data_IF_886431485941
#
_entry.id   IF_886431485941
#
_cell.length_a   1.000
_cell.length_b   1.000
_cell.length_c   1.000
_cell.angle_alpha   90.00
_cell.angle_beta   90.00
_cell.angle_gamma   90.00
#
_symmetry.space_group_name_H-M   'P 1'
#
loop_
_entity.id
_entity.type
_entity.pdbx_description
1 polymer ?
#
# COMPACT_ATOMS: atom_id res chain seq x y z
N UNK A 1 -30.57 13.70 -26.09
CA UNK A 1 -29.86 13.99 -25.67
C UNK A 1 -29.02 12.42 -25.94
N UNK A 2 -27.22 12.38 -25.81
CA UNK A 2 -26.26 11.23 -25.91
C UNK A 2 -26.87 10.74 -24.52
N UNK A 3 -26.44 9.27 -24.71
CA UNK A 3 -26.25 8.97 -23.96
C UNK A 3 -24.56 8.28 -23.39
N UNK A 4 -24.09 7.60 -22.61
CA UNK A 4 -22.28 7.24 -22.39
C UNK A 4 -22.65 5.91 -21.37
N UNK A 5 -21.83 4.95 -21.92
CA UNK A 5 -21.67 3.69 -21.22
C UNK A 5 -19.84 4.05 -21.16
N UNK A 6 -19.49 4.57 -19.97
CA UNK A 6 -17.73 4.27 -19.37
C UNK A 6 -17.76 3.33 -18.28
N UNK A 7 -16.49 2.84 -18.21
CA UNK A 7 -15.99 2.18 -17.15
C UNK A 7 -14.75 2.22 -17.31
N UNK A 8 -13.82 1.83 -16.30
CA UNK A 8 -11.92 1.66 -16.13
C UNK A 8 -11.95 0.26 -15.60
N UNK A 9 -10.70 -0.49 -15.80
CA UNK A 9 -10.73 -2.19 -15.76
C UNK A 9 -9.15 -2.30 -15.39
N UNK A 10 -8.73 -2.93 -14.49
CA UNK A 10 -9.61 -2.56 -13.20
C UNK A 10 -9.63 -0.79 -12.33
N UNK A 11 -10.30 -1.02 -11.51
CA UNK A 11 -10.83 0.19 -10.60
C UNK A 11 -9.97 0.89 -9.47
N UNK A 12 -9.17 -0.49 -8.84
CA UNK A 12 -8.05 0.23 -8.20
C UNK A 12 -6.58 -0.44 -8.50
N UNK A 13 -5.53 0.10 -8.58
CA UNK A 13 -4.28 -0.21 -9.69
C UNK A 13 -3.53 0.84 -8.90
N UNK A 14 -1.94 -0.06 -8.78
CA UNK A 14 -0.53 0.18 -7.93
C UNK A 14 -0.25 1.07 -9.22
N UNK A 15 0.08 2.82 -8.52
CA UNK A 15 0.60 3.77 -8.81
C UNK A 15 2.07 3.40 -10.10
N UNK A 16 2.10 3.96 -11.58
CA UNK A 16 2.88 3.84 -12.53
C UNK A 16 2.44 2.48 -13.33
N UNK A 17 1.05 1.75 -12.61
CA UNK A 17 0.65 0.54 -14.06
C UNK A 17 -0.69 1.03 -14.40
N UNK A 18 -0.80 0.44 -15.36
CA UNK A 18 -2.28 1.17 -16.85
C UNK A 18 -3.31 0.28 -15.51
N UNK A 19 -4.28 0.79 -16.30
CA UNK A 19 -5.54 0.66 -16.75
C UNK A 19 -6.68 1.02 -18.06
N UNK A 20 -7.39 0.08 -18.18
CA UNK A 20 -8.22 0.55 -19.31
C UNK A 20 -9.44 1.16 -19.30
N UNK A 21 -9.55 2.34 -19.77
CA UNK A 21 -11.09 2.96 -20.12
C UNK A 21 -11.76 2.11 -21.63
N UNK A 22 -13.44 2.12 -21.18
CA UNK A 22 -13.85 1.83 -22.21
C UNK A 22 -14.87 2.12 -22.36
N UNK A 23 -15.31 2.80 -23.69
CA UNK A 23 -16.46 3.72 -23.55
C UNK A 23 -17.35 3.52 -24.95
N UNK A 24 -18.54 3.66 -24.96
CA UNK A 24 -19.47 3.81 -26.40
C UNK A 24 -20.25 4.81 -25.81
N UNK A 25 -21.25 5.40 -27.42
CA UNK A 25 -21.66 6.70 -26.83
C UNK A 25 -23.10 6.38 -27.89
N UNK A 26 -24.53 6.93 -27.67
CA UNK A 26 -25.72 6.86 -28.44
C UNK A 26 -26.36 8.37 -28.67
N UNK A 27 -26.23 8.80 -29.79
CA UNK A 27 -26.74 9.99 -30.39
C UNK A 27 -26.08 11.44 -29.63
N UNK A 28 -24.18 11.17 -29.67
CA UNK A 28 -23.18 11.95 -30.06
C UNK A 28 -22.45 11.89 -30.91
N UNK A 29 -21.69 13.43 -31.87
CA UNK A 29 -21.97 13.36 -32.94
C UNK A 29 -20.18 14.17 -32.30
N UNK A 30 -19.39 14.01 -31.16
CA UNK A 30 -17.96 14.61 -30.81
C UNK A 30 -17.93 13.82 -29.29
N UNK A 31 -16.75 13.35 -28.74
CA UNK A 31 -16.17 13.14 -27.23
C UNK A 31 -15.19 13.91 -26.98
N UNK A 32 -14.95 14.59 -25.83
CA UNK A 32 -13.68 15.05 -25.12
C UNK A 32 -13.41 14.35 -23.85
N UNK A 33 -11.95 14.13 -23.48
CA UNK A 33 -11.63 13.79 -22.25
C UNK A 33 -11.35 14.82 -21.67
N UNK A 34 -11.62 14.48 -19.95
CA UNK A 34 -10.88 15.99 -18.78
C UNK A 34 -10.88 14.87 -17.83
N UNK A 35 -10.12 15.62 -16.47
CA UNK A 35 -9.91 14.87 -15.49
C UNK A 35 -7.90 14.50 -15.55
N UNK A 36 -8.02 13.30 -15.03
CA UNK A 36 -7.07 12.45 -15.05
C UNK A 36 -6.02 11.58 -16.74
N UNK A 37 -6.84 12.14 -17.69
CA UNK A 37 -6.73 11.96 -18.84
C UNK A 37 -7.44 13.51 -20.31
N UNK A 38 -6.90 13.16 -21.06
CA UNK A 38 -7.53 14.66 -22.12
C UNK A 38 -7.74 14.07 -23.77
N UNK A 39 -8.20 15.56 -24.13
CA UNK A 39 -8.01 15.26 -26.01
C UNK A 39 -8.85 14.71 -26.22
N UNK A 40 -9.83 15.18 -27.70
CA UNK A 40 -10.52 14.28 -28.21
C UNK A 40 -10.82 12.97 -28.42
N UNK A 41 -11.80 12.37 -28.48
CA UNK A 41 -12.52 11.08 -27.90
C UNK A 41 -13.26 10.77 -29.77
N UNK A 42 -12.95 9.74 -30.09
CA UNK A 42 -14.27 8.99 -30.90
C UNK A 42 -15.28 8.87 -29.87
N UNK A 43 -16.59 8.19 -30.73
CA UNK A 43 -18.01 7.91 -29.99
C UNK A 43 -18.17 7.26 -29.19
N UNK A 44 -17.01 6.11 -29.66
CA UNK A 44 -16.81 5.25 -28.88
C UNK A 44 -15.18 4.41 -28.76
N UNK A 45 -14.60 3.67 -27.72
CA UNK A 45 -12.95 3.42 -28.32
C UNK A 45 -12.96 2.42 -26.75
N UNK A 46 -11.21 2.00 -26.97
CA UNK A 46 -11.22 1.96 -25.78
C UNK A 46 -9.53 2.51 -25.44
N UNK A 47 -8.70 3.41 -24.31
CA UNK A 47 -7.90 3.53 -24.24
C UNK A 47 -6.80 2.93 -22.88
N UNK A 48 -5.60 3.20 -23.10
CA UNK A 48 -4.95 2.57 -21.38
C UNK A 48 -4.01 3.84 -21.19
N UNK A 49 -4.25 3.68 -19.84
CA UNK A 49 -4.08 5.27 -19.31
C UNK A 49 -3.05 4.76 -18.26
N UNK A 50 -2.01 5.37 -18.04
CA UNK A 50 -1.31 4.78 -16.28
C UNK A 50 -1.43 6.12 -15.58
N UNK A 51 -1.94 4.92 -14.40
CA UNK A 51 -2.72 5.62 -12.94
C UNK A 51 -0.92 6.57 -12.43
N UNK A 52 -1.24 7.80 -12.20
CA UNK A 52 0.07 8.34 -11.51
C UNK A 52 0.04 8.82 -10.24
N UNK A 53 -1.23 8.93 -9.80
CA UNK A 53 -1.73 9.74 -8.38
C UNK A 53 -2.13 8.40 -7.39
N UNK A 54 -1.90 8.52 -6.01
CA UNK A 54 -2.02 7.96 -5.12
C UNK A 54 -3.42 8.64 -5.06
N UNK A 55 -4.52 7.90 -4.50
CA UNK A 55 -6.02 8.34 -4.42
C UNK A 55 -6.95 8.20 -5.13
N UNK A 56 -7.91 9.16 -5.29
CA UNK A 56 -8.89 8.83 -6.72
C UNK A 56 -8.58 9.58 -7.80
N UNK A 57 -8.45 8.71 -9.01
CA UNK A 57 -8.06 9.91 -10.40
C UNK A 57 -9.27 9.50 -10.99
N UNK A 58 -9.64 10.22 -11.52
CA UNK A 58 -11.02 10.65 -11.85
C UNK A 58 -10.95 10.97 -13.31
N UNK A 59 -11.49 9.99 -14.78
CA UNK A 59 -11.69 10.34 -16.04
C UNK A 59 -13.25 10.77 -15.86
N UNK A 60 -12.90 11.28 -16.84
CA UNK A 60 -14.47 12.59 -17.35
C UNK A 60 -14.63 12.50 -19.25
N UNK A 61 -15.65 11.64 -19.56
CA UNK A 61 -16.37 11.77 -20.79
C UNK A 61 -17.27 13.28 -21.21
N UNK A 62 -16.91 13.67 -21.86
CA UNK A 62 -18.23 14.59 -22.48
C UNK A 62 -18.64 14.63 -24.03
N UNK A 63 -19.47 14.11 -24.03
CA UNK A 63 -20.21 13.75 -25.43
C UNK A 63 -21.21 14.68 -25.85
N UNK A 64 -21.56 14.90 -27.10
CA UNK A 64 -22.04 15.77 -27.83
C UNK A 64 -22.78 15.91 -28.81
N UNK A 65 -23.84 16.21 -28.83
CA UNK A 65 -24.99 15.54 -30.39
C UNK A 65 -26.10 16.64 -30.41
N UNK A 66 -26.80 16.36 -31.31
CA UNK A 66 -27.91 17.49 -31.48
C UNK A 66 -29.35 17.69 -30.62
N UNK A 67 -29.29 16.71 -29.79
CA UNK A 67 -30.16 16.67 -28.58
C UNK A 67 -28.89 17.23 -27.42
N UNK A 68 -28.25 18.00 -26.95
CA UNK A 68 -27.55 18.36 -26.58
C UNK A 68 -25.94 17.91 -25.94
N UNK A 69 -25.82 17.88 -24.63
CA UNK A 69 -24.36 17.29 -24.07
C UNK A 69 -24.78 16.48 -23.01
N UNK A 70 -23.82 15.33 -22.68
CA UNK A 70 -23.80 14.65 -21.73
C UNK A 70 -22.26 13.85 -21.27
N UNK A 71 -22.22 14.23 -19.46
CA UNK A 71 -20.94 13.53 -19.34
C UNK A 71 -21.25 12.42 -18.45
N UNK A 72 -20.04 11.40 -18.73
CA UNK A 72 -19.69 10.41 -17.24
C UNK A 72 -18.70 10.24 -16.61
N UNK A 73 -18.73 9.88 -15.51
CA UNK A 73 -17.29 10.26 -15.25
C UNK A 73 -17.16 8.51 -14.26
N UNK A 74 -16.17 8.06 -14.29
CA UNK A 74 -15.14 7.08 -13.71
C UNK A 74 -13.99 7.12 -12.69
N UNK A 75 -14.25 6.44 -11.94
CA UNK A 75 -12.92 6.90 -10.87
C UNK A 75 -12.33 5.51 -10.28
N UNK A 76 -11.08 5.72 -10.91
CA UNK A 76 -9.66 4.45 -10.04
C UNK A 76 -8.88 5.25 -8.82
N UNK A 77 -9.04 4.09 -8.45
CA UNK A 77 -8.06 4.43 -6.95
C UNK A 77 -7.07 3.97 -7.04
N UNK A 78 -5.81 4.50 -7.13
CA UNK A 78 -4.54 4.57 -7.32
C UNK A 78 -3.32 4.57 -5.82
N UNK A 79 -2.94 3.10 -5.33
CA UNK A 79 -2.04 2.94 -4.05
C UNK A 79 -0.80 2.82 -5.04
N UNK A 80 -0.01 2.81 -3.68
CA UNK A 80 1.55 2.00 -3.13
C UNK A 80 1.14 1.11 -2.60
N UNK A 81 2.53 0.04 -2.29
CA UNK A 81 2.83 -1.28 -1.70
C UNK A 81 4.08 -0.47 -1.10
N UNK A 82 3.80 -1.70 0.09
CA UNK A 82 5.31 -1.75 0.63
C UNK A 82 5.64 -2.94 1.01
N UNK A 83 6.65 -3.32 0.63
CA UNK A 83 7.66 -4.43 0.78
C UNK A 83 8.12 -4.49 2.10
N UNK A 84 8.06 -5.92 2.83
CA UNK A 84 9.21 -5.72 4.13
C UNK A 84 9.31 -7.30 4.17
N UNK A 85 10.10 -7.54 5.70
CA UNK A 85 10.39 -8.71 6.17
C UNK A 85 10.12 -9.01 7.43
N UNK A 86 9.55 -10.21 7.73
CA UNK A 86 9.14 -10.49 9.56
C UNK A 86 10.58 -11.49 9.60
N UNK A 87 11.09 -10.95 10.54
CA UNK A 87 12.46 -11.09 11.37
C UNK A 87 12.59 -11.60 12.84
N UNK A 88 12.63 -12.78 13.37
CA UNK A 88 13.30 -13.35 14.69
C UNK A 88 14.35 -14.44 14.57
N UNK A 89 14.97 -14.99 13.05
CA UNK A 89 14.92 -15.47 12.05
C UNK A 89 14.25 -15.00 10.88
N UNK A 90 13.66 -15.47 9.94
CA UNK A 90 12.99 -15.60 9.23
C UNK A 90 11.66 -16.25 9.16
N UNK A 91 10.43 -15.10 9.16
CA UNK A 91 9.23 -15.91 9.75
C UNK A 91 8.22 -16.53 8.51
N UNK A 92 8.12 -17.40 8.48
CA UNK A 92 7.47 -17.78 7.05
C UNK A 92 5.82 -18.47 7.60
N UNK A 93 5.00 -17.50 6.56
CA UNK A 93 3.59 -17.76 7.05
C UNK A 93 2.99 -16.88 8.20
N UNK A 94 3.51 -16.02 8.42
CA UNK A 94 2.79 -14.94 9.45
C UNK A 94 2.12 -13.87 8.73
N UNK A 95 0.51 -13.66 9.62
CA UNK A 95 -0.18 -12.86 9.15
C UNK A 95 0.37 -11.57 8.76
N UNK A 96 0.61 -10.95 8.17
CA UNK A 96 0.89 -9.33 8.40
C UNK A 96 -0.06 -8.05 7.62
N UNK A 97 -0.92 -7.73 8.55
CA UNK A 97 -1.24 -6.08 8.80
C UNK A 97 -1.05 -4.83 8.62
N UNK A 98 -1.36 -3.80 8.22
CA UNK A 98 -1.44 -2.68 8.71
C UNK A 98 -2.55 -2.04 9.87
N UNK A 99 -2.53 -2.26 11.01
CA UNK A 99 -2.98 -1.80 11.52
C UNK A 99 -3.50 -0.21 12.04
N UNK A 100 -4.62 0.49 11.40
CA UNK A 100 -4.83 1.49 11.41
C UNK A 100 -5.61 2.00 12.48
N UNK A 101 -5.86 1.42 13.37
CA UNK A 101 -6.96 1.60 14.86
C UNK A 101 -6.07 1.36 15.63
N UNK A 102 -4.28 1.02 15.77
CA UNK A 102 -3.92 0.98 17.10
C UNK A 102 -4.33 0.07 18.10
N UNK A 103 -5.14 -1.31 17.67
CA UNK A 103 -5.08 -2.52 18.60
C UNK A 103 -4.87 -3.60 18.52
N UNK A 104 -3.55 -3.68 17.48
CA UNK A 104 -2.64 -4.41 17.67
C UNK A 104 -3.16 -5.83 16.98
N UNK A 105 -4.34 -6.20 16.26
CA UNK A 105 -4.45 -6.87 15.58
C UNK A 105 -4.71 -6.89 14.12
N UNK A 106 -4.71 -7.89 13.48
CA UNK A 106 -5.08 -8.00 11.97
C UNK A 106 -6.75 -7.68 11.91
N UNK A 107 -7.37 -6.57 11.64
CA UNK A 107 -8.83 -6.31 11.59
C UNK A 107 -9.37 -6.88 10.05
N UNK A 108 -10.73 -7.61 9.90
CA UNK A 108 -11.18 -7.87 8.35
C UNK A 108 -11.36 -6.52 7.81
N UNK A 109 -10.78 -5.62 8.07
CA UNK A 109 -11.30 -4.10 7.57
C UNK A 109 -9.94 -3.40 7.07
N UNK A 110 -8.77 -3.81 7.44
CA UNK A 110 -7.47 -3.20 7.16
C UNK A 110 -6.94 -4.77 6.29
N UNK A 111 -5.67 -3.90 5.34
CA UNK A 111 -5.21 -4.36 4.59
C UNK A 111 -4.05 -5.73 5.16
N UNK A 112 -4.36 -6.97 4.84
CA UNK A 112 -3.07 -7.68 5.17
C UNK A 112 -3.06 -8.70 4.37
N UNK A 113 -1.74 -9.71 4.41
CA UNK A 113 -1.13 -10.11 3.67
C UNK A 113 -0.12 -11.53 4.26
N UNK A 114 0.14 -12.36 3.69
CA UNK A 114 0.65 -13.90 4.39
C UNK A 114 2.45 -13.52 4.39
N UNK A 115 3.65 -13.28 5.06
CA UNK A 115 5.25 -13.75 4.94
C UNK A 115 5.32 -14.81 3.75
N UNK A 116 6.16 -15.02 3.00
CA UNK A 116 6.74 -16.08 2.37
C UNK A 116 7.83 -16.94 3.50
N UNK A 117 8.14 -17.69 2.10
CA UNK A 117 9.49 -18.67 3.20
C UNK A 117 10.61 -18.54 3.04
N UNK A 118 10.62 -16.39 3.11
CA UNK A 118 11.93 -16.04 3.35
C UNK A 118 11.35 -14.71 4.31
N UNK A 119 10.10 -14.91 4.72
CA UNK A 119 9.81 -14.11 5.68
C UNK A 119 9.10 -12.76 5.24
N UNK A 120 9.48 -12.64 3.60
CA UNK A 120 9.10 -11.48 3.06
C UNK A 120 7.49 -11.25 2.64
N UNK A 121 6.91 -9.99 2.40
CA UNK A 121 5.70 -9.88 2.51
C UNK A 121 5.62 -8.37 1.53
N UNK A 122 4.46 -8.35 1.11
CA UNK A 122 3.89 -7.13 0.11
C UNK A 122 2.55 -6.97 0.28
N UNK A 123 2.45 -5.42 0.88
CA UNK A 123 1.54 -4.88 1.18
C UNK A 123 0.90 -3.37 0.50
N UNK A 124 -0.42 -3.30 0.79
CA UNK A 124 -1.34 -1.98 -0.03
C UNK A 124 -0.68 -1.26 1.16
N UNK A 125 -0.20 0.10 0.93
CA UNK A 125 0.33 0.98 1.97
C UNK A 125 -0.99 1.73 2.14
N UNK A 126 -0.93 2.12 3.71
CA UNK A 126 -2.00 2.88 4.23
C UNK A 126 -0.81 3.87 5.90
N UNK A 127 -1.28 4.88 5.96
CA UNK A 127 -0.68 5.55 7.71
C UNK A 127 -1.04 4.10 8.11
N UNK A 128 -0.12 3.50 9.24
CA UNK A 128 -0.60 2.28 10.47
C UNK A 128 0.73 2.04 11.19
N UNK A 129 0.24 0.99 11.83
CA UNK A 129 1.48 0.60 12.16
C UNK A 129 1.43 -1.38 11.65
N UNK A 130 2.34 -1.67 11.49
CA UNK A 130 2.67 -2.84 10.74
C UNK A 130 2.66 -3.77 12.12
N UNK A 131 1.94 -4.64 12.01
CA UNK A 131 1.49 -5.68 12.76
C UNK A 131 1.72 -7.16 12.00
N UNK A 132 2.80 -8.44 12.89
CA UNK A 132 2.51 -9.11 12.75
C UNK A 132 2.31 -10.69 13.56
N UNK A 133 1.98 -11.70 12.76
CA UNK A 133 1.00 -12.42 13.73
C UNK A 133 1.08 -13.61 13.85
N UNK A 134 1.60 -14.66 14.69
CA UNK A 134 2.00 -16.06 14.10
C UNK A 134 3.14 -16.05 13.31
N UNK A 135 3.00 -17.51 12.72
CA UNK A 135 4.08 -18.19 11.78
C UNK A 135 4.86 -18.75 12.35
N UNK A 136 6.20 -19.22 11.61
CA UNK A 136 7.10 -20.08 11.76
C UNK A 136 8.27 -19.65 11.69
N UNK A 137 8.83 -19.71 12.37
CA UNK A 137 10.48 -19.43 12.32
C UNK A 137 11.41 -20.18 12.16
N UNK A 138 12.16 -19.84 10.56
CA UNK A 138 12.31 -20.49 9.83
C UNK A 138 14.21 -21.44 10.48
N UNK A 139 14.73 -20.71 11.08
CA UNK A 139 16.23 -21.28 11.77
C UNK A 139 15.74 -21.92 13.06
N UNK A 140 14.66 -21.78 13.71
CA UNK A 140 14.21 -22.45 14.93
C UNK A 140 13.43 -23.51 14.93
N UNK A 141 12.62 -23.52 13.59
CA UNK A 141 10.80 -24.36 13.16
C UNK A 141 10.14 -24.47 14.11
N UNK A 142 10.27 -22.95 15.30
CA UNK A 142 9.07 -22.97 16.18
C UNK A 142 8.37 -22.27 15.43
N UNK A 143 6.80 -22.54 15.66
CA UNK A 143 5.36 -21.56 15.39
C UNK A 143 5.56 -20.52 17.17
N UNK A 144 5.28 -19.82 15.96
CA UNK A 144 5.11 -18.75 16.84
C UNK A 144 3.64 -18.02 16.95
N UNK A 145 3.49 -17.86 18.38
CA UNK A 145 1.64 -17.49 18.79
C UNK A 145 1.57 -16.08 19.09
N UNK A 146 2.79 -15.20 18.87
CA UNK A 146 2.57 -13.74 19.62
C UNK A 146 2.80 -13.07 18.47
N UNK A 147 2.64 -11.66 18.55
CA UNK A 147 2.54 -10.64 17.50
C UNK A 147 4.20 -9.91 17.97
N UNK A 148 4.39 -9.67 16.46
CA UNK A 148 5.80 -8.62 16.33
C UNK A 148 4.60 -7.21 15.71
N UNK A 149 5.75 -6.16 16.13
CA UNK A 149 4.82 -4.63 15.63
C UNK A 149 6.25 -3.77 15.17
N UNK A 150 5.71 -3.37 13.98
CA UNK A 150 6.94 -2.08 13.72
C UNK A 150 6.06 -0.72 14.02
N UNK A 151 6.97 0.23 14.32
CA UNK A 151 6.30 1.46 14.87
C UNK A 151 5.61 2.27 13.28
N UNK A 152 4.52 3.44 13.94
CA UNK A 152 3.22 3.71 13.16
C UNK A 152 3.71 4.83 12.14
N UNK A 153 3.86 3.86 11.23
CA UNK A 153 4.32 4.13 9.20
C UNK A 153 3.47 5.65 8.93
N UNK A 154 4.36 7.04 9.41
CA UNK A 154 3.80 8.06 8.87
C UNK A 154 4.61 8.88 7.62
N UNK A 155 3.73 8.37 6.56
CA UNK A 155 4.88 8.49 5.33
C UNK A 155 5.29 7.13 4.82
N UNK A 156 4.70 7.48 2.90
CA UNK A 156 5.38 6.21 2.67
C UNK A 156 7.06 5.83 2.32
N UNK A 157 7.47 4.68 3.24
CA UNK A 157 8.66 3.93 2.64
C UNK A 157 8.31 2.70 1.87
N UNK A 158 9.42 2.77 1.09
CA UNK A 158 9.68 0.85 0.00
C UNK A 158 9.63 0.12 1.06
N UNK A 159 10.37 -0.14 1.93
CA UNK A 159 10.91 -1.31 2.82
C UNK A 159 10.76 -1.15 4.25
N UNK A 160 9.89 -1.86 4.49
CA UNK A 160 10.21 -2.42 6.34
C UNK A 160 10.71 -3.62 6.53
N UNK A 161 10.87 -3.76 8.08
CA UNK A 161 11.35 -4.60 8.68
C UNK A 161 10.56 -4.68 9.89
N UNK A 162 9.75 -6.01 10.46
CA UNK A 162 8.93 -6.54 11.81
C UNK A 162 10.34 -7.79 12.84
N UNK A 163 10.36 -6.93 13.74
CA UNK A 163 11.22 -7.82 14.46
C UNK A 163 11.20 -7.29 16.17
N UNK A 164 11.44 -8.21 16.78
CA UNK A 164 11.05 -8.10 18.33
C UNK A 164 11.57 -6.85 18.20
N UNK A 165 13.03 -5.93 18.40
CA UNK A 165 13.67 -4.55 18.46
C UNK A 165 12.71 -3.95 18.00
N UNK A 166 11.86 -3.75 17.04
CA UNK A 166 10.96 -3.11 16.44
C UNK A 166 9.70 -2.65 17.31
N UNK A 167 9.41 -4.22 17.93
CA UNK A 167 8.28 -4.44 18.76
C UNK A 167 8.41 -3.43 20.10
N UNK A 168 9.78 -3.80 20.60
CA UNK A 168 10.13 -2.94 21.75
C UNK A 168 10.02 -1.51 21.38
N UNK A 169 10.69 -1.09 20.69
CA UNK A 169 10.50 0.14 20.08
C UNK A 169 9.52 0.99 20.31
N UNK A 170 8.19 -0.01 19.07
CA UNK A 170 7.03 1.17 19.44
C UNK A 170 6.40 1.35 20.86
N UNK A 171 6.59 -0.44 22.10
CA UNK A 171 5.93 -0.24 23.03
C UNK A 171 6.71 0.91 24.10
N UNK A 172 8.10 1.47 23.89
CA UNK A 172 8.79 2.56 24.52
C UNK A 172 8.19 3.45 24.00
N UNK A 173 7.75 3.69 22.55
CA UNK A 173 7.47 4.98 21.96
C UNK A 173 5.91 5.35 22.34
N UNK A 174 5.10 4.34 22.39
CA UNK A 174 3.76 4.55 22.83
C UNK A 174 3.48 5.00 24.30
N UNK A 175 4.45 4.80 25.26
CA UNK A 175 4.07 4.80 26.78
C UNK A 175 5.30 6.21 27.14
N UNK A 176 6.21 7.12 26.00
CA UNK A 176 7.21 7.95 26.57
C UNK A 176 6.39 9.24 25.78
N UNK A 177 5.83 9.33 24.86
CA UNK A 177 5.01 10.23 24.22
C UNK A 177 6.28 10.52 23.19
N UNK A 178 7.28 10.16 22.97
CA UNK A 178 8.94 10.79 21.79
C UNK A 178 8.89 9.64 21.00
N UNK A 179 8.31 9.91 20.15
CA UNK A 179 8.63 9.13 18.45
C UNK A 179 8.94 10.07 17.63
N UNK A 180 10.20 10.26 17.55
CA UNK A 180 10.74 11.06 16.50
C UNK A 180 10.72 10.27 14.99
N UNK A 181 10.46 9.33 15.02
CA UNK A 181 10.18 8.13 13.97
C UNK A 181 11.91 7.32 13.24
N UNK A 182 12.82 8.27 14.26
CA UNK A 182 14.31 7.81 14.17
C UNK A 182 15.01 6.56 14.94
N UNK A 183 14.41 6.23 15.75
CA UNK A 183 15.29 5.28 16.32
C UNK A 183 16.24 5.39 17.22
N UNK A 184 16.62 6.38 17.19
CA UNK A 184 18.09 7.03 17.58
C UNK A 184 17.81 7.28 19.09
N UNK A 185 16.99 7.47 19.88
CA UNK A 185 16.62 6.79 21.11
C UNK A 185 16.98 5.67 21.36
N UNK A 186 15.96 4.25 21.01
CA UNK A 186 15.55 3.26 21.00
C UNK A 186 17.59 2.30 21.35
N UNK A 187 18.35 3.01 19.67
CA UNK A 187 19.36 2.86 19.77
C UNK A 187 20.11 2.57 20.52
N UNK A 188 20.30 3.73 21.33
CA UNK A 188 20.96 3.89 22.54
C UNK A 188 20.55 3.79 24.04
N UNK A 189 19.48 3.42 23.97
CA UNK A 189 18.98 1.93 25.02
C UNK A 189 19.19 0.82 24.47
N UNK A 190 19.84 0.22 23.62
CA UNK A 190 19.83 -0.91 23.66
C UNK A 190 20.91 -1.38 22.56
N UNK A 191 22.26 -0.28 23.19
CA UNK A 191 23.62 0.08 22.27
C UNK A 191 24.23 -0.88 20.78
N UNK A 192 22.77 -0.09 20.35
CA UNK A 192 23.43 0.04 18.53
C UNK A 192 23.59 1.00 18.10
N UNK A 193 24.40 1.29 17.06
CA UNK A 193 24.98 1.82 16.41
C UNK A 193 23.40 2.89 16.26
N UNK A 194 23.89 4.49 16.13
CA UNK A 194 22.57 5.19 15.87
C UNK A 194 22.62 5.79 14.43
N UNK A 195 23.59 4.95 14.04
CA UNK A 195 23.50 4.82 11.73
C UNK A 195 22.35 4.18 11.55
N UNK A 196 22.18 2.79 12.86
CA UNK A 196 21.57 1.88 11.90
C UNK A 196 19.95 2.25 12.14
N UNK A 197 19.18 2.31 11.43
CA UNK A 197 17.66 2.68 11.11
C UNK A 197 17.03 1.07 11.15
N UNK A 198 16.88 0.84 12.62
CA UNK A 198 16.16 -0.45 13.05
C UNK A 198 14.57 -0.83 12.17
N UNK A 199 14.27 0.06 11.63
CA UNK A 199 12.88 0.06 10.92
C UNK A 199 12.92 -0.66 9.63
N UNK A 200 14.36 -0.44 8.73
CA UNK A 200 14.71 -0.89 7.34
C UNK A 200 16.14 -1.86 7.67
N UNK A 201 16.75 -2.31 9.08
CA UNK A 201 17.52 -2.62 8.79
C UNK A 201 16.97 -4.60 8.87
N UNK A 202 17.71 -5.27 8.26
CA UNK A 202 17.34 -6.81 8.75
C UNK A 202 18.49 -7.38 9.13
N UNK A 203 17.83 -7.58 10.05
CA UNK A 203 19.73 -8.00 10.85
C UNK A 203 20.44 -9.79 10.62
N UNK A 204 19.30 -10.67 9.99
CA UNK A 204 19.22 -12.18 9.02
C UNK A 204 20.16 -12.03 8.03
N UNK A 205 19.87 -10.23 6.82
CA UNK A 205 20.66 -10.78 5.69
C UNK A 205 21.92 -9.75 6.10
N UNK A 206 22.01 -9.16 7.45
CA UNK A 206 23.05 -8.61 7.25
C UNK A 206 23.96 -9.29 8.63
N UNK A 207 23.91 -10.69 8.94
CA UNK A 207 24.42 -11.15 9.74
C UNK A 207 26.28 -11.72 9.15
N UNK A 208 27.16 -10.71 10.15
CA UNK A 208 28.43 -11.03 9.49
C UNK A 208 28.96 -12.36 9.33
N UNK A 209 29.82 -12.85 8.61
CA UNK A 209 30.04 -14.60 8.67
C UNK A 209 31.32 -14.63 9.52
#
# INVERSE_FOLDING_TARGET
LPSISFSADPTSQLINNNVTLSWSSSNANSCSASGSWSGTKTTAGTEIVQITGVGNNSFTLSCSGSGGNRSSTVTVEGYRETDGVVVDGYISGAEVCIDENSNFLCDSSEFSTTSDNDGKFKLRYVDGSLVSIGGTDLDSQIILENYLISHKMTGYTEFKVVTPVTSVASFLCTNNGTCDGSGANINTILGIDNSVDIYTFDPVANRGD
#
